data_IF_099604520082
#
_entry.id   IF_099604520082
#
_cell.length_a   1.000
_cell.length_b   1.000
_cell.length_c   1.000
_cell.angle_alpha   90.00
_cell.angle_beta   90.00
_cell.angle_gamma   90.00
#
_symmetry.space_group_name_H-M   'P 1'
#
loop_
_entity.id
_entity.type
_entity.pdbx_description
1 polymer ?
#
# COMPACT_ATOMS: atom_id res chain seq x y z
N UNK A 1 28.92 13.55 -27.55
CA UNK A 1 27.87 13.46 -27.95
C UNK A 1 26.87 12.85 -27.17
N UNK A 2 25.52 13.38 -26.89
CA UNK A 2 25.49 12.82 -25.40
C UNK A 2 24.04 11.77 -25.79
N UNK A 3 24.64 10.86 -25.57
CA UNK A 3 23.95 9.45 -25.81
C UNK A 3 22.64 9.39 -24.38
N UNK A 4 21.88 9.29 -25.38
CA UNK A 4 20.13 8.70 -24.65
C UNK A 4 20.06 9.27 -23.41
N UNK A 5 19.24 10.09 -23.48
CA UNK A 5 18.25 10.13 -22.10
C UNK A 5 17.37 8.42 -21.42
N UNK A 6 18.41 8.34 -20.48
CA UNK A 6 17.97 6.76 -19.84
C UNK A 6 16.66 7.44 -19.40
N UNK A 7 15.52 7.61 -19.64
CA UNK A 7 13.96 8.13 -19.00
C UNK A 7 13.70 6.36 -18.92
N UNK A 8 13.75 6.26 -17.75
CA UNK A 8 13.50 5.10 -17.00
C UNK A 8 12.04 5.50 -16.78
N UNK A 9 10.70 5.88 -17.66
CA UNK A 9 9.75 5.74 -17.63
C UNK A 9 9.20 4.51 -16.83
N UNK A 10 8.97 4.67 -15.64
CA UNK A 10 8.28 4.00 -15.03
C UNK A 10 6.52 3.89 -15.61
N UNK A 11 6.25 2.91 -15.76
CA UNK A 11 4.78 2.52 -16.06
C UNK A 11 3.61 2.80 -15.50
N UNK A 12 2.78 3.43 -15.47
CA UNK A 12 2.00 4.20 -14.99
C UNK A 12 0.93 3.49 -14.18
N UNK A 13 0.73 2.18 -14.71
CA UNK A 13 0.27 0.57 -14.28
C UNK A 13 1.15 0.23 -12.70
N UNK A 14 2.36 0.29 -12.95
CA UNK A 14 3.55 0.12 -11.65
C UNK A 14 3.31 1.27 -10.75
N UNK A 15 3.13 2.54 -11.09
CA UNK A 15 2.72 3.45 -9.84
C UNK A 15 1.46 3.72 -9.00
N UNK A 16 0.69 2.95 -9.79
CA UNK A 16 -0.88 2.70 -9.18
C UNK A 16 -0.85 1.43 -8.84
N UNK A 17 -0.57 0.17 -8.89
CA UNK A 17 -0.46 -1.24 -8.76
C UNK A 17 -0.82 -1.38 -6.75
N UNK A 18 0.10 -0.19 -6.23
CA UNK A 18 0.05 -0.33 -4.81
C UNK A 18 -1.27 -0.12 -4.17
N UNK A 19 -1.97 1.22 -5.15
CA UNK A 19 -3.53 1.23 -4.72
C UNK A 19 -4.20 0.54 -5.06
N UNK A 20 -4.20 -0.36 -5.66
CA UNK A 20 -5.17 -1.82 -5.72
C UNK A 20 -5.04 -2.57 -4.38
N UNK A 21 -4.08 -2.66 -3.60
CA UNK A 21 -3.58 -3.34 -2.40
C UNK A 21 -4.67 -2.40 -1.52
N UNK A 22 -4.56 -0.94 -1.28
CA UNK A 22 -5.65 -0.29 -0.33
C UNK A 22 -7.24 -0.44 -1.12
N UNK A 23 -7.36 -0.67 -2.23
CA UNK A 23 -8.94 -0.84 -2.24
C UNK A 23 -8.94 -2.69 -1.78
N UNK A 24 -8.22 -3.44 -2.21
CA UNK A 24 -8.23 -5.01 -1.77
C UNK A 24 -8.70 -4.69 0.19
N UNK A 25 -7.98 -4.26 0.33
CA UNK A 25 -7.89 -3.73 1.94
C UNK A 25 -8.99 -3.63 2.57
N UNK A 26 -9.67 -2.41 1.94
CA UNK A 26 -11.13 -1.70 2.16
C UNK A 26 -12.24 -2.37 1.79
N UNK A 27 -12.15 -3.11 0.63
CA UNK A 27 -12.94 -4.51 0.58
C UNK A 27 -13.24 -5.83 1.31
N UNK A 28 -11.78 -6.35 1.41
CA UNK A 28 -11.69 -7.06 2.63
C UNK A 28 -12.36 -6.95 4.02
N UNK A 29 -12.05 -5.84 4.50
CA UNK A 29 -12.41 -5.12 5.66
C UNK A 29 -13.97 -4.82 5.74
N UNK A 30 -14.39 -4.67 4.61
CA UNK A 30 -15.73 -4.63 4.30
C UNK A 30 -16.75 -6.02 4.35
N UNK A 31 -16.36 -6.71 3.96
CA UNK A 31 -16.83 -8.17 4.00
C UNK A 31 -16.56 -8.68 4.89
N UNK A 32 -15.42 -8.33 5.61
CA UNK A 32 -15.09 -9.52 7.11
C UNK A 32 -15.91 -8.92 8.60
N UNK A 33 -15.52 -7.49 8.53
CA UNK A 33 -16.10 -6.68 9.87
C UNK A 33 -17.46 -6.69 10.56
N UNK A 34 -18.46 -7.74 9.63
CA UNK A 34 -19.48 -7.44 10.31
C UNK A 34 -20.18 -8.64 10.90
N UNK A 35 -18.86 -10.05 10.40
CA UNK A 35 -18.90 -10.94 10.89
C UNK A 35 -17.58 -11.20 11.98
N UNK A 36 -16.70 -10.24 11.59
CA UNK A 36 -15.50 -10.62 12.94
C UNK A 36 -16.09 -10.42 14.21
N UNK A 37 -15.74 -11.06 15.10
CA UNK A 37 -15.77 -11.21 17.00
C UNK A 37 -14.39 -11.13 17.26
N UNK A 38 -14.15 -10.22 18.62
CA UNK A 38 -13.19 -10.07 19.14
C UNK A 38 -12.34 -11.36 19.41
N UNK A 39 -11.14 -11.20 19.33
CA UNK A 39 -10.05 -12.59 19.27
C UNK A 39 -10.45 -13.19 18.20
N UNK A 40 -10.94 -13.33 16.78
CA UNK A 40 -10.87 -13.41 15.78
C UNK A 40 -9.37 -13.54 14.77
N UNK A 41 -8.42 -13.89 15.05
CA UNK A 41 -7.09 -13.54 14.20
C UNK A 41 -7.39 -13.78 13.02
N UNK A 42 -7.99 -14.96 12.33
CA UNK A 42 -8.14 -15.01 11.32
C UNK A 42 -8.28 -13.84 10.50
N UNK A 43 -9.35 -12.82 10.56
CA UNK A 43 -10.01 -11.88 9.79
C UNK A 43 -8.62 -10.71 9.94
N UNK A 44 -7.91 -10.16 11.03
CA UNK A 44 -6.99 -9.85 10.84
C UNK A 44 -5.38 -9.85 9.69
N UNK A 45 -5.15 -11.22 9.50
CA UNK A 45 -3.92 -11.61 8.67
C UNK A 45 -3.72 -10.61 7.45
N UNK A 46 -4.80 -11.03 6.71
CA UNK A 46 -4.94 -10.02 5.34
C UNK A 46 -4.51 -8.36 5.98
N UNK A 47 -5.23 -8.41 6.47
CA UNK A 47 -4.48 -6.65 6.78
C UNK A 47 -3.31 -6.59 6.84
N UNK A 48 -3.41 -7.00 7.95
CA UNK A 48 -1.58 -7.35 8.88
C UNK A 48 -0.42 -7.39 7.45
N UNK A 49 -0.98 -7.89 6.67
CA UNK A 49 -0.17 -8.44 5.75
C UNK A 49 0.16 -7.54 4.49
N UNK A 50 -0.93 -6.83 4.30
CA UNK A 50 -0.84 -5.92 2.83
C UNK A 50 -0.03 -4.81 3.24
N UNK A 51 0.26 -4.06 4.42
CA UNK A 51 1.44 -2.96 5.12
C UNK A 51 2.78 -3.81 4.59
N UNK A 52 2.88 -4.42 5.21
CA UNK A 52 4.51 -4.90 4.82
C UNK A 52 4.91 -5.18 2.57
N UNK A 53 3.75 -5.72 1.94
CA UNK A 53 3.70 -5.66 1.63
C UNK A 53 3.85 -3.96 0.24
N UNK A 54 2.99 -3.20 0.36
CA UNK A 54 2.69 -2.14 0.03
C UNK A 54 4.15 -1.31 0.63
N UNK A 55 4.75 -1.46 1.35
CA UNK A 55 5.99 -0.82 1.80
C UNK A 55 7.22 -1.34 0.90
N UNK A 56 6.97 -2.49 0.60
CA UNK A 56 8.62 -3.45 -0.21
C UNK A 56 7.87 -2.82 -1.80
N UNK A 57 6.60 -2.96 -1.91
CA UNK A 57 6.53 -2.21 -3.69
C UNK A 57 7.25 -1.26 -3.87
N UNK A 58 6.65 -0.25 -3.07
CA UNK A 58 7.21 1.37 -3.28
C UNK A 58 8.65 1.30 -2.78
N UNK A 59 9.39 0.60 -1.87
CA UNK A 59 10.45 0.73 -2.29
C UNK A 59 11.17 0.44 -3.43
N UNK A 60 10.48 -1.03 -3.71
CA UNK A 60 11.34 -1.86 -5.20
C UNK A 60 11.26 -0.54 -6.63
N UNK A 61 10.01 0.31 -6.29
CA UNK A 61 9.55 1.73 -7.17
C UNK A 61 10.67 2.15 -7.01
N UNK A 62 10.77 2.87 -6.01
CA UNK A 62 12.55 4.18 -5.72
C UNK A 62 13.62 3.94 -6.20
N UNK A 63 13.94 1.87 -5.64
CA UNK A 63 15.42 1.65 -6.33
C UNK A 63 15.15 1.69 -8.28
N UNK A 64 14.49 1.17 -8.54
CA UNK A 64 14.22 1.02 -10.01
C UNK A 64 13.84 2.08 -10.90
N UNK A 65 13.45 2.93 -10.37
CA UNK A 65 13.36 4.82 -10.91
C UNK A 65 14.63 5.29 -11.12
N UNK A 66 15.62 4.92 -12.09
CA UNK A 66 16.90 5.42 -12.38
C UNK A 66 16.11 7.12 -13.23
N UNK A 67 16.92 8.10 -12.18
CA UNK A 67 16.68 9.20 -12.93
C UNK A 67 15.45 9.88 -12.14
N UNK A 68 14.51 9.22 -11.79
CA UNK A 68 12.93 9.96 -11.64
C UNK A 68 13.21 9.58 -9.73
N UNK A 69 13.94 9.04 -9.00
CA UNK A 69 13.76 8.40 -7.34
C UNK A 69 13.20 9.23 -6.85
N UNK A 70 13.53 10.98 -6.84
CA UNK A 70 12.96 11.97 -5.95
C UNK A 70 11.05 11.67 -6.27
N UNK A 71 10.96 11.90 -7.74
CA UNK A 71 9.04 11.66 -8.00
C UNK A 71 8.71 10.55 -7.30
N UNK A 72 9.28 9.38 -7.56
CA UNK A 72 8.48 7.84 -7.36
C UNK A 72 8.83 7.93 -5.63
N UNK A 73 9.70 8.61 -4.92
CA UNK A 73 9.38 8.30 -3.37
C UNK A 73 8.48 9.60 -2.78
N UNK A 74 8.43 11.08 -3.51
CA UNK A 74 7.25 11.75 -3.43
C UNK A 74 5.79 11.25 -3.25
N UNK A 75 5.79 10.45 -4.39
CA UNK A 75 4.67 9.40 -5.05
C UNK A 75 4.61 8.54 -3.64
N UNK A 76 5.39 7.34 -3.42
CA UNK A 76 5.36 6.69 -2.34
C UNK A 76 4.97 7.17 -1.30
N UNK A 77 5.38 8.62 -0.62
CA UNK A 77 5.21 8.85 0.53
C UNK A 77 4.07 9.40 0.32
N UNK A 78 3.09 9.92 -0.17
CA UNK A 78 2.02 10.84 -0.15
C UNK A 78 1.16 9.39 -0.54
N UNK A 79 1.22 8.01 -0.86
CA UNK A 79 0.26 7.50 -0.93
C UNK A 79 0.17 6.75 0.97
N UNK A 80 1.49 6.22 0.86
CA UNK A 80 1.52 6.05 2.57
C UNK A 80 1.46 6.79 3.54
N UNK A 81 1.34 8.20 3.53
CA UNK A 81 0.45 9.12 4.06
C UNK A 81 -0.90 9.10 4.59
N UNK A 82 -1.65 8.57 3.28
CA UNK A 82 -2.94 8.05 2.93
C UNK A 82 -3.46 6.54 3.46
N UNK A 83 -2.56 6.16 3.22
CA UNK A 83 -2.97 4.78 3.24
C UNK A 83 -2.69 3.94 4.72
N UNK A 84 -1.70 4.54 5.64
CA UNK A 84 -1.66 4.30 6.91
C UNK A 84 -2.39 4.58 7.70
N UNK A 85 -3.19 6.01 7.88
CA UNK A 85 -4.52 6.08 8.23
C UNK A 85 -5.51 5.00 8.19
N UNK A 86 -5.66 4.97 7.04
CA UNK A 86 -6.51 3.85 6.23
C UNK A 86 -6.32 2.28 6.78
N UNK A 87 -5.17 1.92 6.73
CA UNK A 87 -5.21 0.86 6.97
C UNK A 87 -5.33 0.54 8.63
N UNK A 88 -4.71 1.51 9.39
CA UNK A 88 -4.99 1.50 11.20
C UNK A 88 -6.71 1.24 11.29
N UNK A 89 -7.65 2.18 10.63
CA UNK A 89 -8.56 2.43 10.87
C UNK A 89 -9.50 0.80 10.34
N UNK A 90 -8.80 0.17 9.19
CA UNK A 90 -9.50 -0.83 8.66
C UNK A 90 -9.25 -2.37 9.89
N UNK A 91 -7.89 -2.18 10.68
CA UNK A 91 -7.49 -3.06 11.80
C UNK A 91 -8.09 -3.00 13.01
N UNK A 92 -8.39 -1.48 13.26
CA UNK A 92 -9.54 -1.29 14.24
C UNK A 92 -10.95 -1.90 14.31
N UNK A 93 -11.32 -1.69 12.86
CA UNK A 93 -12.90 -2.14 12.77
C UNK A 93 -12.49 -3.60 12.94
N UNK A 94 -11.78 -4.73 11.88
CA UNK A 94 -11.52 -5.98 12.22
C UNK A 94 -11.60 -6.22 14.21
N UNK A 95 -10.63 -5.95 14.19
CA UNK A 95 -9.84 -6.28 15.49
C UNK A 95 -11.07 -5.81 16.78
N UNK A 96 -12.27 -5.24 16.27
CA UNK A 96 -13.09 -4.59 17.35
C UNK A 96 -12.22 -4.10 18.47
N UNK A 97 -10.91 -3.81 18.20
CA UNK A 97 -10.38 -2.90 19.54
C UNK A 97 -9.96 -1.41 19.35
N UNK A 98 -9.51 -0.98 20.02
CA UNK A 98 -8.91 0.07 19.85
C UNK A 98 -7.82 0.05 19.98
N UNK A 99 -6.84 0.21 19.19
CA UNK A 99 -5.67 0.03 18.50
C UNK A 99 -4.41 1.25 19.78
#
# INVERSE_FOLDING_TARGET
>A
MLDETLTITVPLRQLFAPALFSVVLVVWTAGVYPFSAYGDNWAIWPAIIIFPVVVIWHGALVFKSRGNRKLAFLAALAHLGFFVPGWLLCLMLISKDSL
#
